data_IF_132223184156
#
_entry.id   IF_132223184156
#
_cell.length_a   1.000
_cell.length_b   1.000
_cell.length_c   1.000
_cell.angle_alpha   90.00
_cell.angle_beta   90.00
_cell.angle_gamma   90.00
#
_symmetry.space_group_name_H-M   'P 1'
#
loop_
_entity.id
_entity.type
_entity.pdbx_description
1 polymer ?
#
# COMPACT_ATOMS: atom_id res chain seq x y z
N UNK A 1 -25.32 -17.84 29.26
CA UNK A 1 -24.09 -17.40 28.82
C UNK A 1 -23.38 -18.90 28.66
N UNK A 2 -23.04 -19.76 27.51
CA UNK A 2 -22.41 -20.51 27.45
C UNK A 2 -21.03 -20.78 27.52
N UNK A 3 -20.33 -21.86 27.69
CA UNK A 3 -18.80 -22.23 27.38
C UNK A 3 -18.31 -23.42 26.46
N UNK A 4 -17.50 -22.94 25.68
CA UNK A 4 -16.79 -23.59 24.88
C UNK A 4 -15.43 -24.28 25.61
N UNK A 5 -14.79 -25.36 25.74
CA UNK A 5 -14.22 -25.95 26.99
C UNK A 5 -13.40 -26.85 25.68
N UNK A 6 -12.28 -26.33 25.34
CA UNK A 6 -11.39 -27.25 23.93
C UNK A 6 -10.24 -27.30 24.42
N UNK A 7 -9.47 -28.72 24.43
CA UNK A 7 -8.27 -28.98 24.71
C UNK A 7 -7.64 -27.88 24.11
N UNK A 8 -6.07 -27.34 24.74
CA UNK A 8 -5.22 -26.73 24.23
C UNK A 8 -3.86 -26.37 24.94
N UNK A 9 -2.75 -26.45 23.79
CA UNK A 9 -1.76 -26.61 23.99
C UNK A 9 -1.16 -24.84 24.36
N UNK A 10 -0.74 -24.33 25.09
CA UNK A 10 0.30 -23.33 25.25
C UNK A 10 1.16 -23.23 25.05
N UNK A 11 1.70 -22.33 23.92
CA UNK A 11 3.20 -22.08 23.33
C UNK A 11 3.96 -20.93 23.92
N UNK A 12 4.75 -20.60 24.55
CA UNK A 12 4.95 -19.62 25.03
C UNK A 12 6.25 -18.94 24.38
N UNK A 13 6.26 -18.04 23.65
CA UNK A 13 6.82 -17.23 22.85
C UNK A 13 8.31 -16.06 23.03
N UNK A 14 7.80 -15.78 24.72
CA UNK A 14 8.21 -14.86 25.45
C UNK A 14 7.96 -14.38 26.80
N UNK A 15 8.02 -13.46 27.40
CA UNK A 15 7.76 -13.18 28.63
C UNK A 15 6.05 -13.17 29.16
N UNK A 16 5.55 -12.48 27.71
CA UNK A 16 4.36 -12.34 27.83
C UNK A 16 3.58 -12.48 26.73
N UNK A 17 3.85 -13.31 25.67
CA UNK A 17 3.70 -13.68 24.45
C UNK A 17 3.35 -15.30 24.48
N UNK A 18 1.69 -15.53 24.49
CA UNK A 18 1.23 -16.88 24.17
C UNK A 18 0.67 -17.04 23.32
N UNK A 19 0.77 -18.58 22.62
CA UNK A 19 -0.26 -19.08 21.25
C UNK A 19 -0.83 -20.07 21.86
N UNK A 20 -1.63 -20.70 21.52
CA UNK A 20 -2.88 -21.41 21.86
C UNK A 20 -2.68 -22.96 20.16
N UNK A 21 -2.30 -23.72 20.56
CA UNK A 21 -2.86 -24.63 19.07
C UNK A 21 -3.69 -25.43 19.99
N UNK A 22 -5.05 -25.73 19.26
CA UNK A 22 -6.49 -26.32 19.53
C UNK A 22 -7.01 -27.11 18.41
N UNK A 23 -7.86 -27.80 18.49
CA UNK A 23 -8.58 -28.25 17.80
C UNK A 23 -10.17 -27.87 17.65
N UNK A 24 -10.78 -27.63 16.87
CA UNK A 24 -12.40 -27.19 17.01
C UNK A 24 -12.70 -27.31 15.68
N UNK A 25 -14.29 -27.32 16.34
CA UNK A 25 -15.27 -28.55 14.86
C UNK A 25 -15.36 -27.09 14.37
N UNK A 26 -15.46 -27.12 12.86
CA UNK A 26 -15.24 -26.06 11.40
C UNK A 26 -16.72 -25.45 11.44
N UNK A 27 -17.81 -26.03 12.28
CA UNK A 27 -19.00 -25.66 12.09
C UNK A 27 -19.08 -25.06 13.45
N UNK A 28 -18.47 -24.88 14.51
CA UNK A 28 -18.49 -23.88 15.81
C UNK A 28 -17.09 -22.83 15.65
N UNK A 29 -17.01 -22.72 14.37
CA UNK A 29 -15.74 -21.72 14.64
C UNK A 29 -16.51 -20.09 14.41
N UNK A 30 -17.51 -20.35 13.82
CA UNK A 30 -18.36 -19.06 13.86
C UNK A 30 -19.52 -19.01 14.97
N UNK A 31 -19.51 -19.81 15.94
CA UNK A 31 -19.73 -19.09 17.01
C UNK A 31 -19.43 -18.50 17.96
N UNK A 32 -17.55 -18.62 18.15
CA UNK A 32 -16.88 -18.32 18.71
C UNK A 32 -16.44 -17.01 18.16
N UNK A 33 -15.99 -16.64 16.94
CA UNK A 33 -15.19 -16.11 16.33
C UNK A 33 -15.64 -15.38 15.20
N UNK A 34 -15.79 -14.05 14.93
CA UNK A 34 -16.33 -13.42 13.45
C UNK A 34 -15.06 -12.58 12.29
N UNK A 35 -15.20 -12.25 11.59
CA UNK A 35 -14.44 -12.28 10.48
C UNK A 35 -14.74 -10.54 10.64
N UNK A 36 -13.22 -9.89 10.19
CA UNK A 36 -13.64 -8.36 10.45
C UNK A 36 -14.52 -7.79 9.48
N UNK A 37 -15.78 -7.20 9.10
CA UNK A 37 -15.91 -6.28 8.55
C UNK A 37 -15.63 -4.48 9.15
N UNK A 38 -14.29 -3.99 8.14
CA UNK A 38 -13.84 -2.59 8.53
C UNK A 38 -15.35 -1.85 8.25
N UNK A 39 -16.00 -1.50 9.55
CA UNK A 39 -17.20 -0.47 9.32
C UNK A 39 -16.38 0.80 9.61
N UNK A 40 -16.50 1.48 8.33
CA UNK A 40 -16.75 3.26 8.48
C UNK A 40 -18.24 3.77 9.13
N UNK A 41 -18.55 3.62 9.52
CA UNK A 41 -20.25 4.19 9.93
C UNK A 41 -20.03 5.42 9.14
N UNK A 42 -21.18 5.79 8.50
CA UNK A 42 -22.16 5.67 8.10
C UNK A 42 -22.30 5.79 6.35
N UNK A 43 -22.01 4.73 5.09
CA UNK A 43 -22.48 3.97 4.92
C UNK A 43 -22.22 2.69 4.45
N UNK A 44 -23.18 1.94 4.21
CA UNK A 44 -23.51 0.23 4.59
C UNK A 44 -22.56 -0.18 3.38
N UNK A 45 -21.06 -0.35 3.04
CA UNK A 45 -20.28 -1.27 2.49
C UNK A 45 -20.89 -2.78 2.75
N UNK A 46 -21.31 -2.97 2.01
CA UNK A 46 -21.97 -4.50 1.63
C UNK A 46 -20.58 -5.33 0.69
N UNK A 47 -19.58 -5.30 1.32
CA UNK A 47 -18.24 -5.18 0.28
C UNK A 47 -17.52 -6.50 0.91
N UNK A 48 -17.98 -7.65 0.44
CA UNK A 48 -16.81 -8.80 0.18
C UNK A 48 -17.31 -9.52 -0.70
N UNK A 49 -18.60 -9.35 -2.07
CA UNK A 49 -18.16 -10.53 -2.68
C UNK A 49 -17.27 -10.25 -4.09
N UNK A 50 -16.41 -10.46 -4.76
CA UNK A 50 -15.41 -10.70 -5.22
C UNK A 50 -16.13 -12.28 -6.03
N UNK A 51 -16.58 -12.55 -7.06
CA UNK A 51 -16.71 -13.34 -8.06
C UNK A 51 -15.27 -14.50 -7.81
N UNK A 52 -14.32 -13.93 -7.72
CA UNK A 52 -12.90 -14.77 -7.64
C UNK A 52 -12.96 -15.36 -6.13
N UNK A 53 -13.41 -14.81 -5.32
CA UNK A 53 -13.20 -15.67 -4.07
C UNK A 53 -14.42 -16.62 -3.82
N UNK A 54 -15.47 -16.26 -4.62
CA UNK A 54 -17.23 -17.21 -4.40
C UNK A 54 -16.08 -18.41 -4.97
N UNK A 55 -15.47 -18.57 -6.31
CA UNK A 55 -15.23 -19.61 -7.34
C UNK A 55 -14.29 -20.40 -5.92
N UNK A 56 -13.16 -19.81 -5.32
CA UNK A 56 -12.31 -20.40 -4.59
C UNK A 56 -12.62 -21.09 -3.09
N UNK A 57 -13.88 -20.07 -2.42
CA UNK A 57 -14.63 -20.76 -1.88
C UNK A 57 -15.59 -22.26 -1.45
N UNK A 58 -15.93 -22.20 -3.24
CA UNK A 58 -16.34 -23.22 -3.27
C UNK A 58 -15.60 -24.41 -3.71
N UNK A 59 -14.20 -23.98 -4.64
CA UNK A 59 -13.03 -25.26 -4.73
C UNK A 59 -13.09 -25.79 -3.11
N UNK A 60 -12.49 -24.95 -2.23
CA UNK A 60 -12.29 -25.68 -0.86
C UNK A 60 -13.68 -26.15 -0.42
N UNK A 61 -14.93 -25.98 -0.58
CA UNK A 61 -16.32 -26.51 -0.03
C UNK A 61 -16.00 -27.80 -0.72
N UNK A 62 -15.99 -28.05 -2.21
CA UNK A 62 -15.85 -29.33 -2.58
C UNK A 62 -14.67 -30.82 -2.11
N UNK A 63 -13.62 -29.62 -2.07
CA UNK A 63 -12.53 -30.40 -1.62
C UNK A 63 -13.11 -31.05 -0.37
N UNK A 64 -13.35 -30.18 1.07
CA UNK A 64 -14.18 -30.93 2.00
C UNK A 64 -14.71 -31.59 1.77
N UNK A 65 -15.48 -31.76 1.08
CA UNK A 65 -17.45 -33.01 0.87
C UNK A 65 -16.29 -33.89 -0.20
N UNK A 66 -14.88 -34.30 -0.12
CA UNK A 66 -14.79 -35.62 -0.84
C UNK A 66 -14.62 -36.60 -0.30
N UNK A 67 -14.34 -37.75 -0.66
CA UNK A 67 -14.17 -38.94 0.27
C UNK A 67 -13.17 -38.69 1.45
N UNK A 68 -12.08 -37.81 1.55
CA UNK A 68 -10.69 -37.89 2.30
C UNK A 68 -10.15 -36.12 2.63
N UNK A 69 -10.59 -35.48 2.45
CA UNK A 69 -9.87 -34.24 3.06
C UNK A 69 -9.29 -34.22 3.92
N UNK A 70 -8.18 -33.12 3.58
CA UNK A 70 -6.80 -32.89 5.05
C UNK A 70 -6.59 -31.82 4.76
N UNK A 71 -7.25 -30.48 5.63
CA UNK A 71 -6.43 -29.29 5.64
C UNK A 71 -5.51 -28.94 6.82
N UNK A 72 -3.85 -29.00 6.65
CA UNK A 72 -3.13 -28.67 7.27
C UNK A 72 -3.11 -27.80 7.98
N UNK A 73 -3.72 -26.43 7.14
CA UNK A 73 -3.21 -24.96 7.47
C UNK A 73 -4.43 -24.96 8.75
N UNK A 74 -3.71 -24.26 9.66
CA UNK A 74 -4.73 -23.49 10.58
C UNK A 74 -5.74 -22.34 10.44
N UNK A 75 -6.48 -22.11 11.13
CA UNK A 75 -7.52 -21.23 10.81
C UNK A 75 -6.77 -20.37 12.03
N UNK A 76 -6.55 -19.00 12.11
CA UNK A 76 -5.57 -17.76 13.21
C UNK A 76 -6.74 -16.82 13.65
N UNK A 77 -6.89 -17.33 14.66
CA UNK A 77 -8.00 -16.42 15.89
C UNK A 77 -7.03 -15.58 17.01
N UNK A 78 -7.65 -14.65 16.60
CA UNK A 78 -7.70 -13.24 17.82
C UNK A 78 -8.35 -13.15 19.13
N UNK A 79 -8.32 -13.71 20.16
CA UNK A 79 -9.35 -13.54 21.18
C UNK A 79 -8.96 -12.70 22.16
N UNK A 80 -10.17 -11.31 22.22
CA UNK A 80 -9.91 -10.69 23.84
C UNK A 80 -10.18 -11.52 25.08
N UNK A 81 -9.94 -10.83 26.30
CA UNK A 81 -9.34 -11.46 27.43
C UNK A 81 -11.05 -11.90 27.65
N UNK A 82 -11.51 -11.96 27.58
CA UNK A 82 -13.02 -12.70 28.07
C UNK A 82 -12.98 -14.20 27.79
N UNK A 83 -11.58 -14.50 26.83
CA UNK A 83 -11.10 -16.40 26.83
C UNK A 83 -10.17 -16.64 27.74
N UNK A 84 -10.06 -17.59 28.84
CA UNK A 84 -9.19 -17.81 29.24
C UNK A 84 -8.51 -19.04 29.44
N UNK A 85 -7.23 -19.52 29.81
CA UNK A 85 -6.90 -20.81 29.32
C UNK A 85 -6.64 -21.25 31.07
N UNK A 86 -7.37 -22.27 31.06
CA UNK A 86 -7.28 -23.40 32.54
C UNK A 86 -6.60 -24.42 32.28
N UNK A 87 -4.93 -24.75 33.21
CA UNK A 87 -3.79 -25.49 32.43
C UNK A 87 -4.55 -27.12 34.04
N UNK A 88 -4.06 -27.93 33.38
CA UNK A 88 -4.95 -29.52 33.90
C UNK A 88 -4.15 -29.56 35.09
N UNK A 89 -2.77 -28.88 35.39
CA UNK A 89 -2.29 -28.82 36.71
C UNK A 89 -1.66 -27.55 36.85
N UNK A 90 -0.68 -27.24 38.07
CA UNK A 90 -0.68 -26.04 38.06
C UNK A 90 1.03 -25.78 37.18
N UNK A 91 1.27 -25.11 36.26
CA UNK A 91 2.20 -24.69 35.75
C UNK A 91 2.06 -25.44 34.44
N UNK A 92 1.18 -26.30 34.19
CA UNK A 92 1.18 -26.96 32.79
C UNK A 92 1.00 -25.92 31.58
N UNK A 93 1.48 -26.40 30.76
CA UNK A 93 1.43 -26.08 29.28
C UNK A 93 0.04 -26.74 28.55
N UNK A 94 -0.63 -28.21 28.90
CA UNK A 94 -1.61 -28.46 28.34
C UNK A 94 -2.54 -28.00 29.29
N UNK A 95 -3.60 -27.59 28.98
CA UNK A 95 -4.90 -27.33 29.48
C UNK A 95 -6.31 -27.31 28.71
N UNK A 96 -7.56 -26.44 28.81
CA UNK A 96 -8.42 -26.49 28.28
C UNK A 96 -8.35 -24.71 27.94
N UNK A 97 -9.06 -24.08 26.91
CA UNK A 97 -9.29 -22.80 26.50
C UNK A 97 -10.78 -22.55 26.57
N UNK A 98 -11.16 -21.84 27.32
CA UNK A 98 -12.43 -21.96 28.10
C UNK A 98 -12.56 -20.11 26.91
N UNK A 99 -13.76 -20.87 26.55
CA UNK A 99 -14.03 -19.37 25.31
C UNK A 99 -16.11 -19.52 25.89
N UNK A 100 -16.61 -18.25 26.06
CA UNK A 100 -17.58 -17.94 25.85
C UNK A 100 -18.65 -17.44 24.55
N UNK A 101 -19.57 -18.26 24.48
CA UNK A 101 -20.51 -18.12 23.33
C UNK A 101 -22.00 -18.41 23.91
N UNK A 102 -22.63 -17.23 22.56
CA UNK A 102 -24.05 -17.07 23.03
C UNK A 102 -24.91 -17.20 21.47
N UNK A 103 -25.93 -17.51 21.33
CA UNK A 103 -26.87 -17.92 20.30
C UNK A 103 -28.08 -16.56 20.33
N UNK A 104 -27.69 -15.64 21.11
CA UNK A 104 -27.92 -14.46 20.80
C UNK A 104 -27.71 -13.76 19.63
N UNK A 105 -28.29 -12.89 19.20
CA UNK A 105 -27.63 -11.95 17.62
C UNK A 105 -27.06 -10.67 18.13
N UNK A 106 -27.01 -10.50 19.10
CA UNK A 106 -26.47 -8.85 19.75
C UNK A 106 -25.21 -9.66 20.46
N UNK A 107 -25.06 -10.85 20.61
CA UNK A 107 -23.56 -11.29 21.31
C UNK A 107 -22.30 -11.08 20.44
N UNK A 108 -21.61 -10.10 20.74
CA UNK A 108 -20.31 -9.60 20.57
C UNK A 108 -19.51 -10.91 20.57
N UNK A 109 -19.06 -11.40 19.53
CA UNK A 109 -18.33 -12.65 19.69
C UNK A 109 -16.81 -12.80 20.20
N UNK A 110 -15.93 -13.16 21.19
CA UNK A 110 -15.08 -12.82 21.89
C UNK A 110 -13.57 -13.22 20.59
N UNK A 111 -13.82 -14.04 19.63
CA UNK A 111 -12.37 -14.00 18.71
C UNK A 111 -13.00 -13.22 17.83
N UNK A 112 -11.92 -13.07 16.81
CA UNK A 112 -11.75 -12.39 15.89
C UNK A 112 -10.56 -13.67 14.95
N UNK A 113 -11.13 -13.71 13.64
CA UNK A 113 -10.16 -14.42 12.47
C UNK A 113 -9.40 -13.80 11.85
N UNK A 114 -8.37 -13.68 11.89
CA UNK A 114 -7.06 -13.04 11.52
C UNK A 114 -6.84 -13.86 10.15
N UNK A 115 -6.51 -15.00 9.86
CA UNK A 115 -6.61 -15.86 8.61
C UNK A 115 -7.59 -17.37 8.79
N UNK A 116 -7.54 -17.60 7.81
CA UNK A 116 -8.64 -18.83 7.11
C UNK A 116 -10.06 -18.81 7.09
N UNK A 117 -9.92 -16.89 6.63
CA UNK A 117 -11.49 -16.75 6.47
C UNK A 117 -12.54 -17.76 5.26
N UNK A 118 -11.84 -17.38 4.01
CA UNK A 118 -12.34 -18.68 2.90
C UNK A 118 -12.32 -19.60 2.92
N UNK A 119 -11.60 -20.68 4.29
CA UNK A 119 -11.88 -22.16 4.87
C UNK A 119 -12.85 -22.01 5.98
N UNK A 120 -13.25 -21.11 6.83
CA UNK A 120 -14.04 -21.05 7.84
C UNK A 120 -15.28 -20.97 6.93
N UNK A 121 -15.72 -20.36 5.57
CA UNK A 121 -16.57 -19.52 5.00
C UNK A 121 -16.81 -21.43 4.16
N UNK A 122 -15.91 -21.82 3.36
CA UNK A 122 -16.73 -23.00 2.75
C UNK A 122 -16.96 -24.05 4.23
N UNK A 123 -16.48 -24.31 5.27
CA UNK A 123 -16.63 -25.48 6.30
C UNK A 123 -17.97 -24.87 6.61
N UNK A 124 -18.49 -23.74 6.70
CA UNK A 124 -20.17 -23.49 6.90
C UNK A 124 -20.93 -23.48 6.06
N UNK A 125 -20.54 -24.07 4.73
CA UNK A 125 -21.25 -23.84 3.83
C UNK A 125 -21.50 -25.46 3.20
N UNK A 126 -20.20 -26.05 3.54
CA UNK A 126 -19.98 -27.35 3.12
C UNK A 126 -21.20 -28.57 3.76
N UNK A 127 -21.65 -29.69 3.10
CA UNK A 127 -22.92 -30.76 3.22
C UNK A 127 -21.59 -31.91 4.45
N UNK A 128 -21.39 -31.67 5.22
CA UNK A 128 -20.64 -32.35 5.97
C UNK A 128 -21.10 -32.53 7.72
N UNK A 129 -20.92 -33.70 8.03
CA UNK A 129 -21.31 -33.41 9.79
C UNK A 129 -20.28 -32.75 10.48
N UNK A 130 -18.85 -33.36 10.71
CA UNK A 130 -18.00 -32.89 10.97
C UNK A 130 -17.37 -32.57 10.79
N UNK A 131 -15.79 -31.84 11.03
CA UNK A 131 -14.12 -31.72 10.41
C UNK A 131 -13.79 -30.78 11.23
N UNK A 132 -12.93 -31.55 12.01
CA UNK A 132 -12.08 -30.82 13.19
C UNK A 132 -10.91 -29.74 12.08
N UNK A 133 -10.51 -28.48 12.69
CA UNK A 133 -10.00 -27.72 11.97
C UNK A 133 -8.59 -27.42 13.14
N UNK A 134 -7.64 -27.70 12.50
CA UNK A 134 -6.50 -26.90 13.49
C UNK A 134 -6.96 -25.44 13.73
N UNK A 135 -6.75 -24.68 14.60
CA UNK A 135 -6.72 -23.44 15.70
C UNK A 135 -5.15 -23.41 15.92
N UNK A 136 -5.15 -22.19 15.50
CA UNK A 136 -3.64 -21.12 16.42
C UNK A 136 -4.10 -20.44 16.62
N UNK A 137 -4.26 -19.53 18.20
CA UNK A 137 -4.89 -18.64 19.04
C UNK A 137 -4.52 -17.98 19.77
N UNK A 138 -3.98 -16.84 19.47
CA UNK A 138 -3.79 -15.76 21.20
C UNK A 138 -4.99 -14.75 21.44
N UNK A 139 -4.59 -14.48 22.79
CA UNK A 139 -5.30 -13.64 23.40
C UNK A 139 -5.07 -12.28 24.05
N UNK A 140 -5.62 -11.38 22.96
CA UNK A 140 -4.90 -9.89 22.84
C UNK A 140 -5.59 -9.32 23.77
N UNK A 141 -4.69 -8.43 24.29
CA UNK A 141 -4.78 -7.10 25.18
C UNK A 141 -5.94 -5.98 25.08
N UNK A 142 -5.67 -5.60 23.98
CA UNK A 142 -6.72 -4.90 23.54
C UNK A 142 -7.10 -5.18 21.53
N UNK A 143 -7.60 -4.31 21.19
CA UNK A 143 -8.03 -4.30 19.24
C UNK A 143 -6.76 -3.38 18.88
N UNK A 144 -5.35 -3.04 19.21
CA UNK A 144 -4.43 -2.89 18.89
C UNK A 144 -3.54 -3.54 18.23
N UNK A 145 -3.03 -4.68 19.09
CA UNK A 145 -2.87 -5.79 19.23
C UNK A 145 -3.35 -6.88 18.20
N UNK A 146 -4.47 -7.08 18.21
CA UNK A 146 -5.30 -7.72 17.20
C UNK A 146 -5.24 -6.97 16.23
N UNK A 147 -4.65 -5.64 15.59
CA UNK A 147 -5.04 -5.19 14.30
C UNK A 147 -3.24 -5.55 13.45
N UNK A 148 -2.33 -5.63 14.70
CA UNK A 148 -1.08 -5.44 14.38
C UNK A 148 -1.06 -6.71 13.85
N UNK A 149 -1.46 -8.19 14.35
CA UNK A 149 -0.91 -9.61 14.72
C UNK A 149 -1.98 -9.77 13.03
N UNK A 150 -2.85 -8.94 12.65
CA UNK A 150 -3.86 -8.92 11.45
C UNK A 150 -2.89 -8.59 10.44
N UNK A 151 -2.57 -7.50 10.39
CA UNK A 151 -1.32 -7.35 9.49
C UNK A 151 -0.24 -8.07 9.67
N UNK A 152 0.62 -8.90 9.96
CA UNK A 152 1.88 -9.21 10.54
C UNK A 152 1.44 -10.73 10.30
N UNK A 153 0.30 -11.70 10.19
CA UNK A 153 -0.40 -13.13 9.53
C UNK A 153 -0.75 -12.63 7.92
N UNK A 154 -1.33 -12.06 7.48
CA UNK A 154 -1.54 -12.02 6.62
C UNK A 154 -0.80 -10.88 5.44
N UNK A 155 0.28 -10.45 5.87
CA UNK A 155 1.35 -9.97 4.86
C UNK A 155 1.93 -11.53 3.88
N UNK A 156 1.69 -12.71 4.24
CA UNK A 156 2.51 -13.75 3.63
C UNK A 156 1.35 -13.62 2.38
N UNK A 157 -0.47 -13.10 2.30
CA UNK A 157 -0.82 -13.41 1.11
C UNK A 157 -1.02 -11.86 0.63
N UNK A 158 -0.77 -11.06 -0.53
CA UNK A 158 -0.53 -9.79 -0.48
C UNK A 158 -1.73 -9.57 -0.70
N UNK A 159 -2.29 -8.49 0.80
CA UNK A 159 -2.86 -7.12 0.74
C UNK A 159 -2.54 -6.66 -0.31
N UNK A 160 -3.49 -6.05 -1.58
CA UNK A 160 -3.08 -5.41 -2.34
C UNK A 160 -1.84 -4.07 -2.12
N UNK A 161 -1.02 -4.42 -2.72
CA UNK A 161 0.06 -3.29 -2.34
C UNK A 161 -0.25 -1.66 -1.65
N UNK A 162 -0.95 -1.45 -3.06
CA UNK A 162 -1.71 -0.05 -2.61
C UNK A 162 -2.40 -0.26 -1.03
N UNK A 163 -3.13 -1.01 -0.48
CA UNK A 163 -3.56 -0.87 0.47
C UNK A 163 -2.57 -0.64 1.68
N UNK A 164 -1.31 -1.48 1.23
CA UNK A 164 -0.20 -1.63 2.13
C UNK A 164 0.68 -0.49 2.52
N UNK A 165 0.87 0.94 1.45
CA UNK A 165 1.11 1.99 1.73
C UNK A 165 0.17 2.96 2.09
N UNK A 166 -1.16 2.85 1.58
CA UNK A 166 -2.21 3.35 2.67
C UNK A 166 -2.11 3.40 3.61
N UNK A 167 -2.31 2.28 4.73
CA UNK A 167 -1.76 1.49 6.19
C UNK A 167 -0.55 2.28 6.36
N UNK A 168 0.40 2.14 5.63
CA UNK A 168 1.95 1.89 6.47
C UNK A 168 2.12 3.40 7.28
N UNK A 169 2.33 4.94 6.86
CA UNK A 169 2.03 5.86 7.43
C UNK A 169 1.34 5.68 8.79
N UNK A 170 0.44 5.50 8.76
CA UNK A 170 -0.24 5.29 10.32
C UNK A 170 0.11 3.98 11.25
N UNK A 171 0.91 3.59 10.98
CA UNK A 171 1.69 2.00 11.71
C UNK A 171 2.06 2.35 12.23
N UNK A 172 2.65 2.38 13.68
CA UNK A 172 3.26 2.45 14.63
C UNK A 172 4.22 1.53 15.04
N UNK A 173 3.74 0.13 14.94
CA UNK A 173 4.48 -0.95 14.96
C UNK A 173 5.54 -1.50 13.92
N UNK A 174 6.33 -2.13 14.65
CA UNK A 174 7.29 -2.92 13.06
C UNK A 174 7.07 -3.58 11.95
N UNK A 175 6.88 -2.78 11.16
CA UNK A 175 6.92 -2.86 9.38
C UNK A 175 7.67 -3.76 8.94
N UNK A 176 7.85 -4.73 8.25
CA UNK A 176 8.34 -5.33 7.04
C UNK A 176 9.13 -4.02 6.30
N UNK A 177 10.69 -4.34 6.09
CA UNK A 177 11.71 -3.51 5.96
C UNK A 177 10.99 -2.53 4.69
N UNK A 178 10.71 -3.09 3.35
CA UNK A 178 10.16 -2.85 2.61
C UNK A 178 9.46 -1.53 2.60
N UNK A 179 8.19 -1.94 3.66
CA UNK A 179 7.13 -1.15 3.95
C UNK A 179 7.74 0.08 4.79
N UNK A 180 8.73 -0.21 5.81
CA UNK A 180 9.23 1.05 6.42
C UNK A 180 9.88 1.79 5.36
N UNK A 181 10.78 1.44 4.76
CA UNK A 181 11.10 2.51 3.16
C UNK A 181 10.53 3.02 2.86
N UNK A 182 9.03 2.69 2.41
CA UNK A 182 8.06 3.03 1.64
C UNK A 182 6.84 3.95 2.60
N UNK A 183 7.38 4.01 4.11
CA UNK A 183 6.62 4.50 4.68
C UNK A 183 6.54 6.11 4.00
N UNK A 184 7.16 7.01 4.70
CA UNK A 184 7.55 8.56 4.66
C UNK A 184 7.39 9.05 3.38
N UNK A 185 7.41 8.53 2.07
CA UNK A 185 7.04 8.45 0.93
C UNK A 185 5.54 8.44 0.51
N UNK A 186 5.19 7.34 1.22
CA UNK A 186 3.29 7.22 1.15
C UNK A 186 2.71 8.15 1.64
N UNK A 187 3.51 8.96 3.17
CA UNK A 187 3.16 9.67 3.81
C UNK A 187 2.23 10.97 2.89
N UNK A 188 3.46 11.30 2.37
CA UNK A 188 3.50 12.75 1.44
C UNK A 188 2.87 12.31 0.17
N UNK A 189 2.91 10.95 -0.11
CA UNK A 189 1.53 10.48 -1.15
C UNK A 189 0.03 10.33 -1.07
N UNK A 190 0.18 10.31 0.06
CA UNK A 190 -1.59 10.51 0.72
C UNK A 190 -1.72 12.00 0.85
N UNK A 191 -0.66 13.22 1.39
CA UNK A 191 -1.01 14.58 1.62
C UNK A 191 -1.42 15.21 0.20
N UNK A 192 -0.74 14.91 -0.93
CA UNK A 192 -0.57 15.26 -2.05
C UNK A 192 -2.29 14.46 -2.48
N UNK A 193 -2.57 13.35 -2.33
CA UNK A 193 -4.18 13.14 -2.82
C UNK A 193 -5.02 13.62 -1.92
N UNK A 194 -5.15 13.96 -0.65
CA UNK A 194 -6.12 14.12 0.23
C UNK A 194 -6.37 15.50 0.81
N UNK A 195 -5.06 16.21 0.31
CA UNK A 195 -4.64 17.94 0.82
C UNK A 195 -5.27 19.11 -0.51
N UNK A 196 -4.81 20.09 -0.63
CA UNK A 196 -5.00 20.71 -1.85
C UNK A 196 -3.78 20.95 -2.53
N UNK A 197 -4.12 21.30 -4.29
CA UNK A 197 -3.55 21.17 -4.91
C UNK A 197 -3.88 20.20 -6.31
N UNK A 198 -2.76 20.66 -7.35
CA UNK A 198 -3.17 19.52 -8.75
C UNK A 198 -3.72 18.37 -8.13
N UNK A 199 -3.03 17.23 -7.61
CA UNK A 199 -2.62 16.14 -7.72
C UNK A 199 -4.31 15.23 -6.66
N UNK A 200 -5.38 16.05 -5.77
CA UNK A 200 -5.96 15.84 -5.14
C UNK A 200 -6.92 15.07 -5.89
N UNK A 201 -6.82 13.82 -5.37
CA UNK A 201 -8.19 12.91 -5.72
C UNK A 201 -7.70 12.43 -7.33
N UNK A 202 -6.09 12.38 -7.58
CA UNK A 202 -5.89 12.04 -9.11
C UNK A 202 -5.31 10.83 -8.48
N UNK A 203 -4.99 10.32 -7.22
CA UNK A 203 -3.79 9.42 -7.30
C UNK A 203 -4.80 7.80 -6.52
N UNK A 204 -4.10 7.04 -7.37
CA UNK A 204 -5.22 5.83 -7.30
C UNK A 204 -4.72 4.85 -5.70
N UNK A 205 -5.17 5.24 -5.02
CA UNK A 205 -5.36 4.27 -3.57
C UNK A 205 -6.34 3.38 -3.35
N UNK A 206 -6.24 2.46 -2.38
CA UNK A 206 -7.31 1.43 -1.44
C UNK A 206 -8.50 2.42 -1.51
N UNK A 207 -8.65 3.73 -1.33
CA UNK A 207 -9.75 4.20 -0.65
C UNK A 207 -10.26 5.17 -1.70
N UNK A 208 -9.25 5.76 -2.68
CA UNK A 208 -9.14 6.04 -4.05
C UNK A 208 -9.23 5.76 -5.07
N UNK A 209 -9.98 4.91 -5.65
CA UNK A 209 -9.88 3.84 -6.91
C UNK A 209 -10.38 4.43 -8.48
N UNK A 210 -10.29 5.74 -8.08
CA UNK A 210 -11.14 6.27 -9.57
C UNK A 210 -10.26 7.24 -10.14
N UNK A 211 -8.31 7.35 -9.18
CA UNK A 211 -7.52 8.07 -9.47
C UNK A 211 -6.88 7.69 -10.86
N UNK A 212 -6.62 8.27 -11.31
CA UNK A 212 -5.25 8.28 -12.48
C UNK A 212 -3.92 7.73 -12.82
N UNK A 213 -3.44 8.27 -11.90
CA UNK A 213 -2.25 8.39 -11.12
C UNK A 213 -1.78 6.94 -10.52
N UNK A 214 -1.15 6.03 -10.97
CA UNK A 214 -0.89 4.70 -9.97
C UNK A 214 -0.31 5.04 -8.67
N UNK A 215 -0.28 5.22 -7.34
CA UNK A 215 0.16 5.26 -6.18
C UNK A 215 2.04 4.95 -6.16
N UNK A 216 1.96 3.69 -6.35
CA UNK A 216 3.49 3.09 -6.83
C UNK A 216 3.94 3.65 -7.58
N UNK A 217 3.49 4.51 -8.25
CA UNK A 217 4.57 5.43 -9.28
C UNK A 217 4.91 6.79 -8.82
N UNK A 218 3.95 7.82 -7.95
CA UNK A 218 4.29 8.38 -6.68
C UNK A 218 5.10 8.34 -5.81
N UNK A 219 5.07 6.89 -5.53
CA UNK A 219 5.57 6.70 -4.06
C UNK A 219 7.38 6.37 -4.20
N UNK A 220 7.37 6.07 -5.77
CA UNK A 220 8.68 5.87 -6.28
C UNK A 220 9.65 7.28 -6.58
N UNK A 221 8.71 8.15 -7.43
CA UNK A 221 9.43 9.20 -7.59
C UNK A 221 9.57 9.88 -6.61
N UNK A 222 8.68 9.64 -5.32
CA UNK A 222 9.06 10.82 -3.89
C UNK A 222 10.18 9.95 -3.17
N UNK A 223 10.49 8.63 -3.46
CA UNK A 223 11.53 8.08 -2.98
C UNK A 223 13.00 8.28 -3.47
N UNK A 224 13.08 8.69 -4.66
CA UNK A 224 13.73 8.75 -5.19
C UNK A 224 14.24 10.08 -4.94
N UNK A 225 13.55 11.14 -5.06
CA UNK A 225 13.94 12.52 -4.56
C UNK A 225 14.13 12.58 -3.16
N UNK A 226 13.57 11.89 -2.20
CA UNK A 226 14.31 11.92 -1.13
C UNK A 226 15.57 11.18 -0.58
N UNK A 227 16.00 10.11 -1.65
CA UNK A 227 17.52 10.02 -1.45
C UNK A 227 18.00 10.85 -2.10
N UNK A 228 17.96 11.32 -3.42
CA UNK A 228 19.31 12.01 -4.15
C UNK A 228 18.46 13.29 -4.45
N UNK A 229 17.67 13.75 -4.47
CA UNK A 229 17.28 14.51 -4.97
C UNK A 229 16.50 16.19 -4.37
N UNK A 230 15.46 16.67 -4.80
CA UNK A 230 15.31 17.96 -4.27
C UNK A 230 14.46 17.79 -3.13
N UNK A 231 14.08 16.54 -2.63
CA UNK A 231 13.30 16.31 -1.56
C UNK A 231 14.70 16.10 -0.34
N UNK A 232 15.52 16.00 -0.77
CA UNK A 232 16.76 15.39 0.50
C UNK A 232 17.00 16.45 0.83
N UNK A 233 17.44 17.49 0.63
CA UNK A 233 17.71 18.60 1.79
C UNK A 233 16.63 19.33 2.93
N UNK A 234 14.97 18.63 2.64
CA UNK A 234 14.46 18.75 3.77
C UNK A 234 14.40 17.92 4.72
N UNK A 235 14.71 16.65 4.51
CA UNK A 235 15.10 14.86 5.05
C UNK A 235 15.78 15.55 6.56
N UNK A 236 15.36 14.52 7.66
CA UNK A 236 16.44 14.75 9.10
C UNK A 236 17.27 13.86 9.06
N UNK A 237 18.41 13.85 9.11
CA UNK A 237 19.06 12.40 8.85
C UNK A 237 19.23 11.80 9.87
N UNK A 238 18.97 11.65 10.80
CA UNK A 238 18.28 11.32 12.48
C UNK A 238 17.22 10.09 12.00
N UNK A 239 16.07 10.85 11.92
CA UNK A 239 15.00 10.24 11.68
C UNK A 239 14.68 9.30 10.25
N UNK A 240 15.09 10.12 9.24
CA UNK A 240 14.92 9.51 8.06
C UNK A 240 13.54 10.33 7.55
N UNK A 241 12.63 10.83 8.33
CA UNK A 241 11.58 12.21 8.32
C UNK A 241 12.20 13.12 7.52
N UNK A 242 11.36 14.00 7.71
CA UNK A 242 11.76 15.54 6.96
C UNK A 242 10.70 16.72 7.38
N UNK A 243 10.76 18.06 6.68
CA UNK A 243 9.87 18.89 6.59
C UNK A 243 8.72 18.41 5.63
N UNK A 244 7.65 18.07 6.32
CA UNK A 244 6.46 17.51 5.66
C UNK A 244 5.93 18.75 4.63
N UNK A 245 5.83 19.97 5.00
CA UNK A 245 4.93 20.69 4.89
C UNK A 245 5.80 21.52 3.74
N UNK A 246 7.17 21.52 3.69
CA UNK A 246 8.00 22.03 2.64
C UNK A 246 7.98 21.26 1.67
N UNK A 247 8.28 19.91 1.84
CA UNK A 247 8.06 18.72 0.70
C UNK A 247 6.97 18.76 0.17
N UNK A 248 5.86 19.11 0.52
CA UNK A 248 4.68 18.68 -0.40
C UNK A 248 4.28 20.10 -0.98
N UNK A 249 4.80 21.22 -0.06
CA UNK A 249 4.44 22.55 -0.66
C UNK A 249 5.31 22.96 -2.95
N UNK A 250 6.62 21.96 -2.25
CA UNK A 250 7.59 21.89 -3.51
C UNK A 250 6.87 21.51 -4.65
N UNK A 251 6.36 20.09 -4.33
CA UNK A 251 5.88 19.05 -5.08
C UNK A 251 4.38 19.53 -5.25
N UNK A 252 3.89 20.39 -4.63
CA UNK A 252 2.61 21.28 -5.46
C UNK A 252 2.67 22.23 -6.14
N UNK A 253 3.84 22.97 -6.22
CA UNK A 253 4.33 24.32 -6.78
C UNK A 253 4.76 23.23 -8.33
N UNK A 254 5.69 22.53 -8.30
CA UNK A 254 5.91 21.53 -9.51
C UNK A 254 4.46 21.08 -10.52
N UNK A 255 3.90 20.01 -9.62
CA UNK A 255 2.55 19.63 -10.37
C UNK A 255 1.73 20.54 -10.89
N UNK A 256 1.44 21.59 -9.72
CA UNK A 256 0.55 22.97 -10.41
C UNK A 256 1.26 23.46 -11.71
N UNK A 257 2.35 23.55 -12.24
CA UNK A 257 3.31 24.05 -13.06
C UNK A 257 3.41 22.88 -14.24
N UNK A 258 3.49 21.82 -13.85
CA UNK A 258 2.84 20.78 -15.06
C UNK A 258 1.54 20.69 -15.41
N UNK A 259 0.38 20.45 -14.91
CA UNK A 259 -1.09 20.98 -15.04
C UNK A 259 -1.06 21.94 -15.90
N UNK A 260 -0.29 23.35 -15.67
CA UNK A 260 -0.37 24.41 -16.51
C UNK A 260 0.23 24.13 -17.72
N UNK A 261 1.32 23.86 -18.05
CA UNK A 261 2.36 23.92 -19.09
C UNK A 261 1.56 22.48 -20.13
N UNK A 262 1.38 21.21 -19.81
CA UNK A 262 0.62 20.57 -20.22
C UNK A 262 -0.63 20.10 -19.95
N UNK A 263 -1.28 21.42 -19.69
CA UNK A 263 -2.74 20.77 -19.83
C UNK A 263 -3.85 19.86 -21.03
N UNK A 264 -3.43 20.29 -21.77
CA UNK A 264 -3.59 19.82 -22.82
C UNK A 264 -3.37 17.74 -23.00
N UNK A 265 -2.84 17.40 -21.72
CA UNK A 265 -2.58 16.12 -21.40
C UNK A 265 -2.75 15.66 -20.27
N UNK A 266 -3.03 17.03 -19.12
CA UNK A 266 -2.96 16.47 -18.26
C UNK A 266 -4.50 15.62 -17.64
N UNK A 267 -5.32 15.48 -18.46
CA UNK A 267 -6.61 15.16 -18.43
C UNK A 267 -6.82 13.66 -18.86
N UNK A 268 -5.77 13.31 -19.71
CA UNK A 268 -6.11 12.40 -20.58
C UNK A 268 -5.53 10.81 -19.70
N UNK A 269 -6.41 9.68 -19.71
CA UNK A 269 -6.33 8.32 -19.39
C UNK A 269 -5.12 8.18 -19.64
N UNK A 270 -3.80 7.06 -18.79
CA UNK A 270 -2.71 6.65 -19.43
C UNK A 270 -3.08 6.01 -20.90
N UNK A 271 -4.37 5.68 -21.36
CA UNK A 271 -3.99 5.14 -22.66
C UNK A 271 -3.90 6.02 -23.99
N UNK A 272 -3.93 7.77 -23.57
CA UNK A 272 -4.19 8.97 -24.12
C UNK A 272 -3.05 9.85 -24.00
N UNK A 273 -2.43 9.45 -23.02
CA UNK A 273 -1.23 9.94 -23.09
C UNK A 273 -0.42 9.45 -21.66
N UNK A 274 0.70 9.63 -22.13
CA UNK A 274 2.03 9.13 -20.84
C UNK A 274 2.26 10.24 -19.95
N UNK A 275 1.73 11.39 -20.13
CA UNK A 275 1.98 12.34 -19.22
C UNK A 275 2.04 11.69 -17.39
N UNK A 276 0.47 11.31 -17.53
CA UNK A 276 0.34 11.04 -15.84
C UNK A 276 0.56 9.09 -15.90
N UNK A 277 1.27 8.86 -17.01
CA UNK A 277 1.77 7.36 -16.92
C UNK A 277 3.11 7.56 -15.91
N UNK A 278 3.33 5.90 -15.49
CA UNK A 278 4.49 5.93 -14.30
C UNK A 278 5.97 6.07 -14.79
N UNK A 279 5.96 6.23 -16.27
CA UNK A 279 7.07 6.90 -17.06
C UNK A 279 7.00 8.03 -16.64
N UNK A 280 5.99 9.05 -17.32
CA UNK A 280 5.80 10.78 -17.06
C UNK A 280 6.18 10.83 -15.84
N UNK A 281 5.72 10.51 -14.48
CA UNK A 281 5.28 10.40 -13.42
C UNK A 281 6.91 10.50 -12.78
N UNK A 282 8.04 9.34 -13.49
CA UNK A 282 9.36 8.86 -13.22
C UNK A 282 10.22 10.00 -13.47
N UNK A 283 9.62 10.58 -14.37
CA UNK A 283 10.57 11.41 -15.86
C UNK A 283 10.69 12.68 -15.45
N UNK A 284 9.11 13.33 -14.69
CA UNK A 284 8.87 14.50 -14.54
C UNK A 284 9.44 15.07 -13.07
N UNK A 285 9.41 13.83 -12.46
CA UNK A 285 10.25 13.70 -11.01
C UNK A 285 11.44 14.23 -10.99
N UNK A 286 12.46 13.66 -11.69
CA UNK A 286 13.77 13.32 -12.24
C UNK A 286 14.11 14.93 -12.89
N UNK A 287 13.59 15.39 -13.37
CA UNK A 287 13.17 17.04 -14.03
C UNK A 287 13.03 18.19 -12.98
N UNK A 288 11.87 17.98 -12.09
CA UNK A 288 11.78 18.49 -10.79
C UNK A 288 13.11 18.45 -9.85
N UNK A 289 13.50 17.74 -9.75
CA UNK A 289 15.05 16.55 -9.03
C UNK A 289 16.24 17.93 -9.99
N UNK A 290 16.49 18.43 -11.07
CA UNK A 290 17.19 18.93 -11.64
C UNK A 290 16.90 20.44 -12.20
N UNK A 291 15.69 21.14 -11.73
CA UNK A 291 15.02 22.52 -12.04
C UNK A 291 15.22 23.01 -10.62
N UNK A 292 15.20 22.13 -9.38
CA UNK A 292 15.60 22.29 -8.05
C UNK A 292 17.03 22.69 -8.17
N UNK A 293 17.85 21.85 -8.46
CA UNK A 293 19.03 22.08 -8.13
C UNK A 293 19.96 23.11 -8.55
N UNK A 294 19.29 23.63 -9.96
CA UNK A 294 19.82 25.10 -10.70
C UNK A 294 19.05 25.76 -9.62
N UNK A 295 18.14 25.98 -9.77
CA UNK A 295 17.73 27.18 -8.63
C UNK A 295 18.15 27.48 -7.19
N UNK A 296 18.64 26.22 -6.51
CA UNK A 296 19.64 26.39 -5.66
C UNK A 296 20.66 26.81 -5.63
N UNK A 297 21.05 26.48 -7.05
CA UNK A 297 22.60 27.12 -7.40
C UNK A 297 22.90 29.24 -7.22
N UNK A 298 21.28 29.61 -7.38
CA UNK A 298 21.47 31.09 -7.59
C UNK A 298 20.82 31.45 -6.35
N UNK A 299 21.03 31.17 -4.93
CA UNK A 299 20.90 31.08 -3.66
C UNK A 299 21.30 32.13 -3.37
N UNK A 300 20.53 33.28 -2.85
CA UNK A 300 20.80 34.82 -2.55
C UNK A 300 20.87 36.05 -4.06
N UNK A 301 20.53 35.65 -5.18
CA UNK A 301 20.12 36.32 -6.09
C UNK A 301 18.93 36.65 -5.37
N UNK A 302 18.15 38.05 -5.95
CA UNK A 302 17.06 39.06 -5.87
C UNK A 302 15.53 38.47 -6.47
N UNK A 303 15.00 37.68 -5.42
CA UNK A 303 13.72 37.25 -5.57
C UNK A 303 13.70 35.95 -5.39
N UNK A 304 14.81 35.24 -5.08
CA UNK A 304 15.48 33.54 -5.01
C UNK A 304 14.24 33.61 -2.92
N UNK A 305 13.76 32.06 -3.20
CA UNK A 305 13.22 31.89 -2.48
C UNK A 305 13.26 30.17 -2.48
N UNK A 306 13.48 29.60 -1.15
CA UNK A 306 13.82 28.29 -0.34
C UNK A 306 13.40 27.20 -1.10
N UNK A 307 11.80 27.45 -1.46
CA UNK A 307 11.22 26.40 -2.19
C UNK A 307 11.06 26.96 -3.61
N UNK A 308 11.55 26.40 -4.60
CA UNK A 308 10.82 26.96 -6.67
C UNK A 308 9.66 27.82 -6.01
N UNK A 309 9.39 28.78 -7.00
CA UNK A 309 7.95 29.13 -6.76
C UNK A 309 7.19 28.34 -8.29
N UNK A 310 6.28 28.17 -8.10
CA UNK A 310 4.92 27.98 -9.51
C UNK A 310 5.30 28.24 -10.52
N UNK A 311 5.68 29.77 -10.74
CA UNK A 311 6.36 30.21 -11.91
C UNK A 311 7.74 30.15 -12.32
N UNK A 312 8.11 29.91 -11.94
CA UNK A 312 9.78 29.16 -11.63
C UNK A 312 9.42 28.12 -12.62
N UNK A 313 9.07 27.08 -11.95
CA UNK A 313 8.34 26.17 -12.59
C UNK A 313 8.00 25.70 -14.06
N UNK A 314 6.73 26.89 -14.09
CA UNK A 314 6.48 27.14 -15.39
C UNK A 314 6.72 27.53 -16.68
N UNK A 315 8.37 28.36 -16.08
CA UNK A 315 9.45 28.88 -17.05
C UNK A 315 9.99 27.63 -17.44
N UNK A 316 10.57 27.01 -16.34
CA UNK A 316 11.52 26.13 -16.95
C UNK A 316 11.22 24.62 -17.41
N UNK A 317 9.56 24.26 -17.07
CA UNK A 317 8.90 23.11 -17.99
C UNK A 317 8.55 24.53 -19.38
N UNK A 318 8.41 25.51 -19.62
CA UNK A 318 8.24 25.76 -21.08
C UNK A 318 9.68 25.73 -21.83
N UNK A 319 10.77 25.21 -21.36
CA UNK A 319 12.21 25.15 -22.37
C UNK A 319 11.73 23.70 -22.80
N UNK A 320 11.76 23.19 -22.18
CA UNK A 320 11.31 21.36 -22.24
C UNK A 320 9.97 20.84 -23.00
N UNK A 321 9.43 21.84 -22.98
CA UNK A 321 7.46 21.12 -23.17
C UNK A 321 7.83 20.83 -25.08
N UNK A 322 8.39 21.87 -26.10
CA UNK A 322 8.53 21.61 -27.33
C UNK A 322 9.15 19.83 -27.91
N UNK A 323 10.33 19.91 -26.38
CA UNK A 323 10.79 18.30 -26.57
C UNK A 323 9.59 17.38 -26.49
N UNK A 324 8.85 17.48 -25.94
CA UNK A 324 8.10 16.30 -25.14
C UNK A 324 6.52 15.68 -26.17
N UNK A 325 6.93 14.18 -26.11
CA UNK A 325 5.65 13.74 -27.12
C UNK A 325 4.50 13.04 -26.24
N UNK A 326 4.16 13.16 -25.11
CA UNK A 326 3.09 13.13 -23.88
C UNK A 326 1.79 12.04 -24.70
N UNK A 327 1.19 12.72 -25.33
CA UNK A 327 0.14 12.29 -26.38
C UNK A 327 0.22 12.08 -27.93
N UNK A 328 1.19 12.82 -28.75
CA UNK A 328 1.26 12.51 -30.02
C UNK A 328 2.74 12.70 -30.27
N UNK A 329 2.92 12.60 -31.59
CA UNK A 329 4.44 12.47 -32.47
C UNK A 329 4.94 11.39 -32.11
N UNK A 330 6.40 11.75 -31.36
CA UNK A 330 7.52 10.80 -31.75
C UNK A 330 8.74 11.15 -30.74
N UNK A 331 9.21 10.33 -29.48
CA UNK A 331 10.16 10.53 -29.15
C UNK A 331 11.94 10.56 -29.72
N UNK A 332 12.53 11.29 -29.51
CA UNK A 332 13.80 10.90 -30.34
C UNK A 332 15.14 11.17 -28.99
N UNK A 333 15.38 9.99 -28.48
CA UNK A 333 15.68 9.79 -27.60
C UNK A 333 17.37 9.67 -27.50
N UNK A 334 17.60 9.79 -28.58
CA UNK A 334 19.40 10.05 -28.82
C UNK A 334 19.68 8.60 -29.37
N UNK A 335 21.01 8.15 -29.45
CA UNK A 335 21.04 7.52 -30.63
C UNK A 335 21.72 5.66 -28.95
N UNK A 336 21.37 4.49 -29.69
CA UNK A 336 22.58 3.39 -29.08
C UNK A 336 23.45 3.51 -29.08
N UNK A 337 24.17 2.54 -28.51
CA UNK A 337 25.44 1.97 -28.65
C UNK A 337 26.23 1.65 -29.99
N UNK A 338 25.29 1.49 -31.20
CA UNK A 338 25.75 0.94 -32.51
C UNK A 338 25.34 2.71 -33.37
N UNK A 339 25.25 3.70 -32.63
CA UNK A 339 24.79 4.97 -33.00
C UNK A 339 23.68 5.09 -33.61
N UNK A 340 22.83 4.05 -33.61
CA UNK A 340 21.39 3.94 -34.51
C UNK A 340 20.12 4.69 -33.65
N UNK A 341 19.62 5.75 -34.50
CA UNK A 341 18.57 6.68 -33.52
C UNK A 341 17.78 6.02 -33.13
N UNK A 342 17.64 6.41 -31.42
CA UNK A 342 15.91 5.63 -31.11
C UNK A 342 15.08 6.70 -30.82
N UNK A 343 14.79 6.45 -31.99
CA UNK A 343 12.80 6.75 -31.69
C UNK A 343 11.56 5.92 -31.76
N UNK A 344 11.12 6.14 -30.92
CA UNK A 344 10.00 5.60 -30.27
C UNK A 344 8.54 6.86 -30.92
N UNK A 345 7.12 6.21 -30.55
CA UNK A 345 6.07 6.90 -30.96
C UNK A 345 5.39 7.09 -29.56
N UNK A 346 4.99 7.70 -29.15
CA UNK A 346 4.50 8.37 -27.99
C UNK A 346 3.66 7.61 -27.36
N UNK A 347 3.20 6.08 -27.69
CA UNK A 347 2.94 5.47 -26.92
C UNK A 347 3.43 4.15 -27.38
N UNK A 348 4.27 3.65 -27.32
CA UNK A 348 5.67 2.62 -27.69
C UNK A 348 6.07 3.33 -26.55
N UNK A 349 6.39 3.83 -25.39
CA UNK A 349 6.73 4.03 -24.26
C UNK A 349 5.99 3.25 -23.35
N UNK A 350 6.59 2.18 -23.02
CA UNK A 350 6.08 1.63 -21.26
C UNK A 350 6.42 1.85 -20.28
N UNK A 351 6.11 1.44 -19.21
CA UNK A 351 6.41 1.63 -17.51
C UNK A 351 7.15 0.52 -17.19
N UNK A 352 8.65 0.46 -18.18
CA UNK A 352 9.21 -0.26 -18.22
C UNK A 352 10.61 0.19 -17.54
N UNK A 353 11.83 -0.56 -17.12
CA UNK A 353 13.06 0.77 -16.29
C UNK A 353 14.01 1.09 -17.47
N UNK A 354 13.75 0.40 -19.08
CA UNK A 354 14.71 1.01 -20.04
C UNK A 354 14.03 2.15 -20.14
N UNK A 355 12.73 2.39 -20.35
CA UNK A 355 11.99 3.25 -21.02
C UNK A 355 11.64 4.41 -20.27
N UNK A 356 11.56 4.24 -19.05
CA UNK A 356 11.72 5.23 -18.27
C UNK A 356 13.03 6.06 -17.58
N UNK A 357 14.48 5.14 -17.83
CA UNK A 357 15.74 5.73 -18.31
C UNK A 357 16.06 6.65 -19.13
N UNK A 358 16.00 5.84 -20.08
CA UNK A 358 15.68 6.70 -21.90
C UNK A 358 14.82 8.01 -21.86
N UNK A 359 13.87 8.15 -21.45
CA UNK A 359 12.66 9.32 -21.59
C UNK A 359 13.44 10.55 -20.59
N UNK A 360 13.92 9.71 -18.80
CA UNK A 360 14.46 10.66 -17.69
C UNK A 360 15.46 11.38 -18.40
N UNK A 361 17.10 10.79 -18.66
CA UNK A 361 18.15 10.92 -19.17
C UNK A 361 17.73 11.99 -20.40
N UNK A 362 16.99 11.77 -21.28
CA UNK A 362 16.65 12.63 -22.41
C UNK A 362 16.08 14.15 -22.08
N UNK A 363 15.10 14.31 -21.18
CA UNK A 363 14.31 15.03 -20.11
C UNK A 363 15.69 16.01 -19.63
N UNK A 364 16.57 15.39 -19.04
CA UNK A 364 17.16 15.70 -17.74
C UNK A 364 18.37 16.40 -19.17
N UNK A 365 19.10 15.81 -19.61
CA UNK A 365 20.13 15.92 -20.59
C UNK A 365 19.74 17.40 -21.60
N UNK A 366 18.28 17.24 -21.72
CA UNK A 366 18.60 18.71 -22.79
C UNK A 366 18.12 19.51 -21.99
N UNK A 367 17.26 19.51 -20.90
CA UNK A 367 17.07 20.43 -19.79
C UNK A 367 18.51 21.26 -19.33
N UNK A 368 19.19 20.52 -18.85
CA UNK A 368 20.65 21.09 -18.55
C UNK A 368 21.23 22.18 -19.84
N UNK A 369 21.01 21.45 -20.80
CA UNK A 369 21.45 22.09 -22.45
C UNK A 369 20.66 23.54 -22.50
N UNK A 370 19.52 23.57 -22.49
CA UNK A 370 19.18 24.89 -22.23
C UNK A 370 19.17 25.86 -21.01
N UNK A 371 19.46 25.31 -19.94
CA UNK A 371 19.61 26.09 -18.57
C UNK A 371 20.83 26.83 -19.12
N UNK A 372 22.10 25.55 -19.50
CA UNK A 372 23.46 26.44 -19.48
C UNK A 372 23.54 27.39 -20.85
N UNK A 373 22.58 27.20 -21.68
CA UNK A 373 22.45 28.12 -22.76
C UNK A 373 22.25 29.93 -22.70
N UNK A 374 21.74 30.16 -21.11
CA UNK A 374 21.35 31.11 -20.65
C UNK A 374 22.37 31.75 -19.89
N UNK A 375 23.54 31.09 -19.58
CA UNK A 375 24.43 31.56 -18.63
C UNK A 375 25.76 31.71 -19.48
#
# INVERSE_FOLDING_TARGET
>A
MSEFRVPALRIRQGEKRQLFSLAIEGKQINKIAAISRIRRGDENLVGYQRPEVRSHIKEIQRYIESSNPMIPNPVIIAFDQRVRFEPLMENSDMGHLVIPYSEDANFEKPGFIVDGQQRTAALREADINSFMMPVSAFIANDAEEQREQFMLVNSTKPLPKTLLYELAPHTHGRLPSDLQLRKFPSLLTQRLNFGEGPLAGRIKTATNPDGVIADNSMIKMIDSSLREGALYRFRDPATGLGDEAKMVKLLNNFWSAVETVFTDDWDKKPRNSRLLHGVGILALGSLMDEIDQVHQDYKGEPGWTEIPSYTRFVEELHRIKPLCAWSSGVWNLGTDIDGQPIVRKWNEVQNLSKDISLVTDYLVTNYIKTANADI
#
